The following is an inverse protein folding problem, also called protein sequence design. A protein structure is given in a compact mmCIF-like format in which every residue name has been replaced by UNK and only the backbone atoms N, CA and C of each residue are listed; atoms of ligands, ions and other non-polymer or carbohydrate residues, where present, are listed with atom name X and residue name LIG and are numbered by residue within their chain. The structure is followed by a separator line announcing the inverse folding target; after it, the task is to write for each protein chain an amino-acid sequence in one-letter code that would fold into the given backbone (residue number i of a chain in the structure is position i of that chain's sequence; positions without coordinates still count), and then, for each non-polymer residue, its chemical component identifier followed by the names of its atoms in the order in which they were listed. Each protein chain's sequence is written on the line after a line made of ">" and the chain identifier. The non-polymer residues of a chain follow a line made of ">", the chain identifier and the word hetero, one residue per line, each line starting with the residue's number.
data_IF_261561549100
#
_entry.id   IF_261561549100
#
_cell.length_a   1.000
_cell.length_b   1.000
_cell.length_c   1.000
_cell.angle_alpha   90.00
_cell.angle_beta   90.00
_cell.angle_gamma   90.00
#
_symmetry.space_group_name_H-M   'P 1'
#
loop_
_entity.id
_entity.type
_entity.pdbx_description
1 polymer ?
#
# COMPACT_ATOMS: atom_id res chain seq x y z
N UNK A 1 -40.62 0.88 29.67
CA UNK A 1 -40.22 1.83 30.04
C UNK A 1 -38.47 1.52 29.89
N UNK A 2 -38.09 1.05 30.60
CA UNK A 2 -36.73 0.10 30.06
C UNK A 2 -36.29 0.04 28.61
N UNK A 3 -36.95 -1.01 28.43
CA UNK A 3 -36.51 -1.19 26.43
C UNK A 3 -36.57 -0.01 25.82
N UNK A 4 -37.15 1.22 25.87
CA UNK A 4 -36.65 2.46 25.15
C UNK A 4 -35.95 3.03 25.44
N UNK A 5 -35.52 3.65 26.91
CA UNK A 5 -34.61 3.95 27.49
C UNK A 5 -33.02 3.09 27.22
N UNK A 6 -32.75 1.93 26.92
CA UNK A 6 -31.85 1.31 26.24
C UNK A 6 -31.36 1.19 24.76
N UNK A 7 -32.73 1.55 24.35
CA UNK A 7 -32.99 1.73 22.86
C UNK A 7 -31.99 3.20 22.56
N UNK A 8 -32.80 4.26 23.21
CA UNK A 8 -32.19 5.27 23.16
C UNK A 8 -30.86 5.83 23.36
N UNK A 9 -30.20 5.11 24.20
CA UNK A 9 -28.88 5.08 24.68
C UNK A 9 -28.21 4.49 23.47
N UNK A 10 -28.52 3.46 23.29
CA UNK A 10 -27.84 2.79 22.13
C UNK A 10 -27.69 3.28 21.05
N UNK A 11 -28.62 4.08 20.30
CA UNK A 11 -28.64 4.77 18.90
C UNK A 11 -28.10 6.25 19.41
N UNK A 12 -27.79 6.69 20.71
CA UNK A 12 -27.13 8.19 21.40
C UNK A 12 -25.22 7.58 21.15
N UNK A 13 -24.88 6.75 21.71
CA UNK A 13 -23.77 5.72 21.35
C UNK A 13 -23.49 5.71 19.90
N UNK A 14 -23.93 4.92 18.90
CA UNK A 14 -23.83 4.42 17.47
C UNK A 14 -23.77 6.21 16.83
N UNK A 15 -24.63 7.12 16.88
CA UNK A 15 -24.66 8.71 16.33
C UNK A 15 -23.12 9.15 16.67
N UNK A 16 -22.65 8.80 18.20
CA UNK A 16 -21.79 9.66 18.37
C UNK A 16 -20.26 8.92 17.79
N UNK A 17 -20.29 7.05 17.74
CA UNK A 17 -19.09 6.82 17.25
C UNK A 17 -19.25 7.55 15.37
N UNK A 18 -20.56 7.24 14.83
CA UNK A 18 -20.50 7.55 13.72
C UNK A 18 -19.77 9.38 13.24
N UNK A 19 -20.32 9.98 14.79
CA UNK A 19 -19.65 11.34 14.41
C UNK A 19 -18.17 11.43 14.16
N UNK A 20 -17.16 10.36 15.02
CA UNK A 20 -15.82 10.32 15.21
C UNK A 20 -15.54 9.76 13.84
N UNK A 21 -16.05 8.79 12.97
CA UNK A 21 -15.76 8.37 11.95
C UNK A 21 -15.63 8.90 11.19
N UNK A 22 -16.65 10.35 10.96
CA UNK A 22 -16.39 11.54 9.95
C UNK A 22 -15.34 12.24 10.80
N UNK A 23 -15.53 12.98 11.91
CA UNK A 23 -14.35 13.84 12.35
C UNK A 23 -12.88 13.34 11.91
N UNK A 24 -12.40 12.30 12.23
CA UNK A 24 -10.56 11.94 12.15
C UNK A 24 -10.54 12.12 10.71
N UNK A 25 -10.72 11.59 9.70
CA UNK A 25 -10.45 11.82 8.52
C UNK A 25 -10.62 13.05 7.94
N UNK A 26 -11.40 13.65 8.29
CA UNK A 26 -11.93 15.47 8.14
C UNK A 26 -10.99 16.47 9.05
N UNK A 27 -10.21 15.84 9.92
CA UNK A 27 -9.23 16.57 10.88
C UNK A 27 -7.95 16.48 10.02
N UNK A 28 -7.92 15.14 9.75
CA UNK A 28 -6.50 14.73 9.31
C UNK A 28 -6.40 15.10 8.23
N UNK A 29 -7.51 15.43 7.14
CA UNK A 29 -7.25 16.28 5.66
C UNK A 29 -7.13 17.35 6.09
N UNK A 30 -7.95 18.05 6.87
CA UNK A 30 -7.50 19.54 7.17
C UNK A 30 -6.04 20.03 7.71
N UNK A 31 -5.55 18.88 8.41
CA UNK A 31 -4.07 19.12 8.66
C UNK A 31 -2.73 18.78 7.72
N UNK A 32 -2.98 18.08 7.04
CA UNK A 32 -2.74 17.83 5.54
C UNK A 32 -2.53 19.14 4.55
N UNK A 33 -3.59 19.26 4.66
CA UNK A 33 -3.79 20.99 3.62
C UNK A 33 -3.32 22.20 4.41
N UNK A 34 -3.13 21.85 5.70
CA UNK A 34 -2.39 22.81 6.46
C UNK A 34 -0.53 22.76 6.14
N UNK A 35 -0.42 21.12 6.47
CA UNK A 35 0.62 21.04 5.64
C UNK A 35 1.24 21.12 4.50
N UNK A 36 0.65 21.02 4.00
CA UNK A 36 0.98 21.47 2.32
C UNK A 36 0.99 23.45 2.10
N UNK A 37 0.48 23.92 3.11
CA UNK A 37 0.90 25.22 2.68
C UNK A 37 1.93 25.50 3.33
N UNK A 38 2.66 25.00 3.95
CA UNK A 38 4.11 25.18 4.66
C UNK A 38 5.15 24.51 3.82
N UNK A 39 4.67 23.43 2.67
CA UNK A 39 5.90 22.56 1.89
C UNK A 39 6.25 23.40 0.52
N UNK A 40 7.37 24.25 0.54
CA UNK A 40 7.38 24.43 -0.63
C UNK A 40 7.62 23.18 -1.97
N UNK A 41 6.66 24.26 -3.26
CA UNK A 41 5.96 23.19 -3.70
C UNK A 41 4.88 22.38 -3.64
N UNK A 42 4.29 22.59 -2.40
CA UNK A 42 2.91 22.21 -2.15
C UNK A 42 2.86 20.80 -1.84
N UNK A 43 4.01 20.00 -1.66
CA UNK A 43 4.05 18.54 -1.52
C UNK A 43 5.36 18.34 -1.97
N UNK A 44 5.87 16.84 -1.94
CA UNK A 44 6.95 16.06 -2.22
C UNK A 44 6.85 15.13 -3.27
N UNK A 45 8.28 15.68 -4.41
CA UNK A 45 8.39 14.74 -5.11
C UNK A 45 8.82 13.26 -5.16
N UNK A 46 9.74 13.01 -4.50
CA UNK A 46 10.27 12.00 -3.92
C UNK A 46 11.38 11.66 -4.65
N UNK A 47 12.28 10.43 -4.57
CA UNK A 47 12.83 10.14 -5.50
C UNK A 47 12.35 9.46 -7.01
N UNK A 48 11.23 8.82 -6.61
CA UNK A 48 10.62 8.53 -8.47
C UNK A 48 9.90 9.94 -9.21
N UNK A 49 9.45 10.78 -8.10
CA UNK A 49 8.18 11.92 -8.56
C UNK A 49 8.56 12.80 -10.20
N UNK A 50 10.23 12.86 -10.39
CA UNK A 50 10.66 13.26 -11.28
C UNK A 50 10.77 12.75 -12.20
N UNK A 51 10.83 11.10 -12.69
CA UNK A 51 10.18 9.94 -13.12
C UNK A 51 8.79 9.85 -13.68
N UNK A 52 7.90 10.42 -12.87
CA UNK A 52 6.66 10.05 -13.30
C UNK A 52 6.24 11.53 -14.06
N UNK A 53 6.70 12.43 -13.20
CA UNK A 53 6.65 13.99 -14.41
C UNK A 53 7.00 13.95 -15.41
N UNK A 54 8.36 13.68 -15.90
CA UNK A 54 8.90 12.93 -17.08
C UNK A 54 8.18 12.35 -18.17
N UNK A 55 7.19 11.05 -17.62
CA UNK A 55 6.08 10.55 -17.80
C UNK A 55 4.95 11.68 -18.52
N UNK A 56 4.83 12.67 -17.56
CA UNK A 56 3.33 13.34 -17.61
C UNK A 56 4.30 14.41 -18.94
N UNK A 57 5.05 14.84 -18.68
CA UNK A 57 5.19 15.49 -19.94
C UNK A 57 5.15 14.86 -21.41
N UNK A 58 5.68 13.76 -21.10
CA UNK A 58 5.71 12.91 -22.83
C UNK A 58 4.07 12.59 -22.90
N UNK A 59 3.52 12.25 -21.58
CA UNK A 59 1.64 12.25 -22.30
C UNK A 59 1.15 13.41 -22.95
N UNK A 60 2.08 14.70 -22.25
CA UNK A 60 1.18 16.06 -22.58
C UNK A 60 1.84 16.33 -23.98
N UNK A 61 2.60 15.88 -24.72
CA UNK A 61 3.54 16.26 -26.13
C UNK A 61 2.43 15.61 -26.98
N UNK A 62 2.52 13.69 -26.58
CA UNK A 62 2.00 13.35 -27.78
C UNK A 62 0.94 12.34 -27.11
N UNK A 63 0.11 12.80 -26.00
CA UNK A 63 -0.89 11.60 -25.72
C UNK A 63 -0.52 10.62 -25.19
N UNK A 64 -1.78 9.61 -25.34
CA UNK A 64 -2.03 8.44 -24.29
C UNK A 64 -0.85 7.43 -25.24
N UNK A 65 -0.43 7.34 -26.32
CA UNK A 65 0.37 6.49 -26.85
C UNK A 65 1.83 7.03 -27.08
N UNK A 66 2.26 8.42 -26.20
CA UNK A 66 2.97 8.43 -26.34
C UNK A 66 4.53 7.91 -26.11
N UNK A 67 5.59 7.48 -26.90
CA UNK A 67 6.68 6.89 -27.47
C UNK A 67 7.42 7.03 -25.89
N UNK A 68 7.42 7.81 -24.98
CA UNK A 68 8.29 8.45 -24.28
C UNK A 68 9.27 6.82 -23.57
N UNK A 69 10.30 7.07 -23.47
CA UNK A 69 10.76 5.72 -22.69
C UNK A 69 10.19 5.20 -21.51
N UNK A 70 10.70 6.14 -20.41
CA UNK A 70 9.80 6.45 -18.73
C UNK A 70 8.58 5.75 -18.89
N UNK A 71 7.79 6.09 -19.95
CA UNK A 71 6.39 5.00 -19.68
C UNK A 71 6.59 3.82 -20.08
N UNK A 72 7.73 3.41 -20.63
CA UNK A 72 7.78 1.81 -20.58
C UNK A 72 8.34 1.16 -19.95
N UNK A 73 9.61 1.82 -19.20
CA UNK A 73 10.43 1.70 -17.97
C UNK A 73 9.77 1.28 -17.11
N UNK A 74 8.81 1.92 -17.23
CA UNK A 74 7.81 1.87 -16.12
C UNK A 74 6.46 1.30 -15.97
N UNK A 75 5.34 1.30 -15.18
CA UNK A 75 4.18 1.29 -15.30
C UNK A 75 3.49 2.64 -15.98
N UNK A 76 2.93 2.81 -17.29
CA UNK A 76 2.33 4.15 -17.55
C UNK A 76 1.21 4.22 -16.51
N UNK A 77 0.49 3.99 -16.06
CA UNK A 77 -0.94 4.17 -15.40
C UNK A 77 -0.88 5.15 -14.32
N UNK A 78 0.41 4.99 -13.14
CA UNK A 78 0.69 6.31 -12.47
C UNK A 78 0.89 7.63 -12.94
N UNK A 79 1.92 7.68 -14.53
CA UNK A 79 1.99 9.03 -14.71
C UNK A 79 0.63 9.19 -15.75
N UNK A 80 -0.52 8.15 -16.51
CA UNK A 80 -1.62 8.33 -16.78
C UNK A 80 -2.63 9.56 -15.67
N UNK A 81 -2.78 9.10 -15.06
CA UNK A 81 -3.75 9.51 -14.01
C UNK A 81 -3.16 10.75 -13.23
N UNK A 82 -1.36 10.87 -13.44
CA UNK A 82 -1.09 12.44 -13.13
C UNK A 82 -1.42 13.72 -14.18
N UNK A 83 -1.24 13.03 -15.60
CA UNK A 83 -1.45 13.53 -16.70
C UNK A 83 -3.01 13.99 -16.48
N UNK A 84 -4.02 12.86 -16.35
CA UNK A 84 -5.62 14.07 -16.52
C UNK A 84 -5.53 15.12 -15.59
N UNK A 85 -4.48 15.07 -14.33
CA UNK A 85 -4.76 15.77 -13.02
C UNK A 85 -3.83 17.30 -14.11
N UNK A 86 -3.05 17.11 -14.45
CA UNK A 86 -2.16 17.95 -14.85
C UNK A 86 -3.19 19.08 -16.33
N UNK A 87 -4.15 18.26 -16.91
CA UNK A 87 -4.88 18.59 -18.30
C UNK A 87 -5.93 19.70 -16.79
N UNK A 88 -5.76 19.78 -15.60
CA UNK A 88 -6.67 20.92 -15.31
C UNK A 88 -5.58 21.95 -15.10
N UNK A 89 -4.32 21.37 -14.33
CA UNK A 89 -3.29 22.86 -14.16
C UNK A 89 -1.99 21.99 -13.93
N UNK A 90 -1.31 22.15 -14.60
CA UNK A 90 0.29 21.74 -14.70
C UNK A 90 1.07 22.29 -13.87
N UNK A 91 0.64 23.64 -13.68
CA UNK A 91 1.56 24.66 -12.94
C UNK A 91 1.07 24.20 -10.91
N UNK A 92 -0.05 23.85 -11.02
CA UNK A 92 -0.50 23.22 -9.64
C UNK A 92 -0.33 21.93 -9.59
N UNK A 93 0.02 20.93 -10.52
CA UNK A 93 -0.21 19.14 -10.52
C UNK A 93 0.41 18.66 -8.63
N UNK A 94 1.06 19.51 -8.40
CA UNK A 94 1.77 18.63 -7.23
C UNK A 94 0.59 18.86 -5.95
N UNK A 95 0.12 20.05 -5.83
CA UNK A 95 -0.76 20.30 -5.09
C UNK A 95 -2.20 20.12 -5.37
N UNK A 96 -2.73 19.61 -6.53
CA UNK A 96 -3.54 18.52 -7.21
C UNK A 96 -3.60 16.92 -6.55
N UNK A 97 -2.37 16.88 -6.81
CA UNK A 97 -2.21 15.08 -5.98
C UNK A 97 -2.50 15.02 -4.81
N UNK A 98 -2.16 16.65 -4.35
CA UNK A 98 -1.86 15.99 -2.93
C UNK A 98 -2.92 16.41 -2.43
N UNK A 99 -3.90 17.11 -2.86
CA UNK A 99 -5.76 17.20 -2.40
C UNK A 99 -6.44 15.94 -3.11
N UNK A 100 -6.31 15.82 -3.96
CA UNK A 100 -7.05 14.22 -4.75
C UNK A 100 -6.84 13.23 -3.99
N UNK A 101 -5.59 12.81 -3.77
CA UNK A 101 -4.70 11.49 -2.90
C UNK A 101 -5.20 11.51 -1.30
N UNK A 102 -5.19 12.83 -0.73
CA UNK A 102 -6.17 13.26 0.41
C UNK A 102 -7.72 12.74 1.21
N UNK A 103 -8.36 13.19 -0.28
CA UNK A 103 -9.62 13.39 -0.40
C UNK A 103 -10.05 11.72 -0.40
N UNK A 104 -9.05 10.85 -1.65
CA UNK A 104 -9.43 9.53 -1.31
C UNK A 104 -8.83 9.03 -0.46
N UNK A 105 -7.97 8.99 0.33
CA UNK A 105 -7.42 8.21 1.58
C UNK A 105 -8.51 8.59 2.81
N UNK A 106 -8.81 9.54 3.05
CA UNK A 106 -10.06 10.09 3.79
C UNK A 106 -11.81 9.29 3.70
N UNK A 107 -11.69 9.25 2.37
CA UNK A 107 -12.88 8.69 2.10
C UNK A 107 -12.68 7.09 1.81
N UNK A 108 -11.80 6.41 1.46
CA UNK A 108 -11.33 5.09 1.97
C UNK A 108 -11.36 4.69 3.38
N UNK A 109 -10.74 5.61 4.21
CA UNK A 109 -10.58 5.28 6.23
C UNK A 109 -11.99 5.67 6.61
N UNK A 110 -12.73 6.37 6.12
CA UNK A 110 -14.04 6.44 6.80
C UNK A 110 -15.10 5.27 5.87
N UNK A 111 -14.99 5.00 4.88
CA UNK A 111 -15.70 4.02 4.21
C UNK A 111 -15.56 2.65 4.86
N UNK A 112 -14.18 2.08 5.33
CA UNK A 112 -13.77 1.24 5.68
C UNK A 112 -14.46 0.89 7.33
N UNK A 113 -13.89 1.74 7.66
CA UNK A 113 -14.42 2.14 9.79
C UNK A 113 -15.77 1.90 9.66
N UNK A 114 -16.62 2.83 9.02
CA UNK A 114 -17.89 2.63 9.09
C UNK A 114 -18.88 1.29 8.61
N UNK A 115 -17.84 0.41 7.57
CA UNK A 115 -18.63 -0.88 7.75
C UNK A 115 -18.33 -1.52 8.33
N UNK A 116 -17.10 -1.13 9.05
CA UNK A 116 -16.53 -2.15 10.56
C UNK A 116 -17.69 -1.76 11.69
N UNK A 117 -18.09 -0.33 11.74
CA UNK A 117 -18.90 -0.29 12.61
C UNK A 117 -20.15 -0.77 13.19
N UNK A 118 -20.51 -1.33 11.54
CA UNK A 118 -21.90 -2.04 11.63
C UNK A 118 -21.91 -3.51 12.04
N UNK A 119 -20.83 -4.31 12.28
CA UNK A 119 -21.08 -5.36 12.36
C UNK A 119 -20.33 -5.77 13.72
N UNK A 120 -19.62 -6.87 13.47
CA UNK A 120 -18.94 -7.26 15.30
C UNK A 120 -17.52 -7.16 15.51
N UNK A 121 -17.24 -6.36 14.35
CA UNK A 121 -16.16 -5.45 14.63
C UNK A 121 -16.11 -4.03 14.96
N UNK A 122 -17.83 -3.60 15.30
CA UNK A 122 -17.33 -2.48 15.75
C UNK A 122 -16.91 -1.65 16.83
N UNK A 123 -16.13 -2.29 17.65
CA UNK A 123 -15.75 -2.06 18.64
C UNK A 123 -13.37 -1.94 18.43
N UNK A 124 -13.13 -2.23 16.90
CA UNK A 124 -12.14 -1.45 16.26
C UNK A 124 -12.43 -0.57 15.69
N UNK A 125 -13.64 0.32 15.29
CA UNK A 125 -13.99 0.63 14.15
C UNK A 125 -13.40 2.36 14.57
N UNK A 126 -13.69 2.21 15.88
CA UNK A 126 -13.12 3.86 16.45
C UNK A 126 -11.52 4.08 16.67
N UNK A 127 -10.70 2.88 17.27
CA UNK A 127 -9.49 2.79 17.10
C UNK A 127 -8.94 2.71 15.28
N UNK A 128 -9.61 1.83 15.06
CA UNK A 128 -9.07 2.34 13.20
C UNK A 128 -8.57 3.11 12.31
N UNK A 129 -9.87 4.02 12.75
CA UNK A 129 -10.55 4.96 11.88
C UNK A 129 -9.38 6.22 12.82
N UNK A 130 -8.90 6.22 14.14
CA UNK A 130 -8.45 7.14 14.84
C UNK A 130 -6.65 7.40 14.16
N UNK A 131 -6.06 5.37 14.27
CA UNK A 131 -4.45 5.25 14.28
C UNK A 131 -4.57 5.05 12.37
N UNK A 132 -5.41 5.02 11.13
CA UNK A 132 -5.29 4.92 10.21
C UNK A 132 -5.09 6.90 9.66
N UNK A 133 -6.41 7.56 10.29
CA UNK A 133 -6.21 8.73 10.06
C UNK A 133 -4.75 9.91 9.90
N UNK A 134 -4.68 9.69 11.18
CA UNK A 134 -3.18 10.27 12.03
C UNK A 134 -1.89 9.32 11.84
N UNK A 135 -1.41 8.56 11.31
CA UNK A 135 -0.42 7.63 10.97
C UNK A 135 0.31 8.27 10.34
N UNK A 136 1.77 8.73 10.91
CA UNK A 136 2.38 10.19 10.60
C UNK A 136 2.85 9.38 8.87
N UNK A 137 3.12 8.45 8.99
CA UNK A 137 3.90 7.85 8.03
C UNK A 137 3.14 7.47 6.55
N UNK A 138 1.81 6.78 6.62
CA UNK A 138 0.68 6.23 5.97
C UNK A 138 0.27 7.77 5.23
N UNK A 139 -0.49 7.97 6.57
CA UNK A 139 -1.30 9.45 6.12
C UNK A 139 -0.74 10.63 5.12
N UNK A 140 0.53 11.29 5.74
CA UNK A 140 1.12 11.95 5.07
C UNK A 140 1.76 11.34 3.77
N UNK A 141 1.97 10.44 3.28
CA UNK A 141 2.50 9.80 2.01
C UNK A 141 1.19 10.46 0.83
N UNK A 142 0.32 10.76 1.22
CA UNK A 142 -0.43 11.42 0.33
C UNK A 142 -0.32 12.50 -0.10
N UNK A 143 0.44 13.71 0.34
CA UNK A 143 1.01 14.54 0.02
C UNK A 143 2.31 14.46 -0.96
N UNK A 144 2.81 13.14 -1.30
CA UNK A 144 3.90 12.84 -2.05
C UNK A 144 3.35 12.44 -3.54
N UNK A 145 4.22 12.76 -4.17
CA UNK A 145 4.20 12.09 -5.83
C UNK A 145 4.24 10.55 -5.78
N UNK A 146 3.45 9.86 -5.76
CA UNK A 146 3.62 8.26 -5.61
C UNK A 146 2.43 7.27 -5.03
N UNK A 147 2.74 6.34 -5.81
CA UNK A 147 1.12 5.22 -5.82
C UNK A 147 0.85 4.84 -4.25
N UNK A 148 1.68 5.04 -3.40
CA UNK A 148 1.43 4.08 -2.43
C UNK A 148 0.29 4.57 -1.63
N UNK A 149 -0.38 5.66 -1.14
CA UNK A 149 -1.02 6.14 -0.23
C UNK A 149 -2.41 5.78 -1.53
N UNK A 150 -2.63 5.94 -2.64
CA UNK A 150 -4.10 6.02 -2.95
C UNK A 150 -4.25 4.21 -3.34
N UNK A 151 -3.00 3.31 -3.24
CA UNK A 151 -3.17 1.86 -3.36
C UNK A 151 -3.94 1.62 -2.00
N UNK A 152 -3.01 2.12 -0.87
CA UNK A 152 -3.47 1.88 0.30
C UNK A 152 -4.77 1.97 0.56
N UNK A 153 -5.34 3.29 -0.10
CA UNK A 153 -7.25 3.24 0.02
C UNK A 153 -7.88 2.66 -0.98
N UNK A 154 -7.26 2.47 -1.92
CA UNK A 154 -8.08 0.87 -2.66
C UNK A 154 -7.96 -0.42 -2.26
N UNK A 155 -6.86 -0.67 -1.43
CA UNK A 155 -7.53 -1.40 -0.24
C UNK A 155 -8.43 -1.43 0.68
N UNK A 156 -8.29 -0.45 1.19
CA UNK A 156 -9.21 0.07 2.43
C UNK A 156 -10.47 0.15 1.87
N UNK A 157 -10.85 0.02 0.15
CA UNK A 157 -12.56 0.53 -0.29
C UNK A 157 -12.35 -1.52 -0.69
N UNK A 158 -11.64 -2.26 -1.03
CA UNK A 158 -11.75 -3.74 -1.08
C UNK A 158 -12.32 -4.03 0.10
N UNK A 159 -11.62 -3.93 1.05
CA UNK A 159 -11.82 -4.36 2.88
C UNK A 159 -13.10 -4.03 2.91
N UNK A 160 -13.67 -3.09 2.94
CA UNK A 160 -14.66 -2.38 2.91
C UNK A 160 -15.90 -2.44 2.30
N UNK A 161 -15.85 -3.24 1.00
CA UNK A 161 -16.85 -3.79 0.22
C UNK A 161 -17.20 -5.34 1.26
N UNK A 162 -16.17 -5.66 0.96
CA UNK A 162 -16.09 -7.34 1.68
C UNK A 162 -16.83 -7.45 3.26
N UNK A 163 -16.58 -6.54 4.04
CA UNK A 163 -17.18 -6.32 5.21
C UNK A 163 -18.81 -5.71 5.08
N UNK A 164 -19.23 -4.67 4.20
CA UNK A 164 -20.25 -4.72 3.72
C UNK A 164 -20.87 -5.41 3.06
N UNK A 165 -20.68 -6.60 2.39
CA UNK A 165 -21.60 -7.57 1.40
C UNK A 165 -21.54 -8.87 2.69
N UNK A 166 -20.71 -8.72 3.94
CA UNK A 166 -21.03 -9.87 4.29
C UNK A 166 -22.11 -9.75 6.10
N UNK A 167 -22.44 -8.24 5.63
CA UNK A 167 -22.74 -7.63 6.99
C UNK A 167 -24.23 -8.27 7.18
N UNK A 168 -25.05 -8.26 5.60
CA UNK A 168 -26.25 -8.63 5.56
C UNK A 168 -26.68 -9.77 5.23
N UNK A 169 -25.91 -10.86 5.42
CA UNK A 169 -25.59 -12.03 5.07
C UNK A 169 -26.80 -12.48 3.99
N UNK A 170 -26.88 -11.50 3.05
CA UNK A 170 -27.46 -11.05 1.93
C UNK A 170 -27.11 -12.24 1.00
N UNK A 171 -27.96 -12.27 -0.45
CA UNK A 171 -27.38 -13.11 -1.59
C UNK A 171 -26.18 -12.60 -2.33
N UNK A 172 -25.56 -13.37 -2.75
CA UNK A 172 -24.10 -12.93 -3.33
C UNK A 172 -24.82 -11.75 -4.50
N UNK A 173 -23.76 -10.78 -4.37
CA UNK A 173 -24.45 -9.55 -5.16
C UNK A 173 -22.79 -9.26 -6.52
N UNK A 174 -23.11 -9.66 -7.48
CA UNK A 174 -22.20 -9.39 -8.42
C UNK A 174 -21.26 -8.09 -8.61
N UNK A 175 -22.20 -7.18 -7.93
CA UNK A 175 -21.73 -5.54 -7.90
C UNK A 175 -20.60 -5.46 -6.92
N UNK A 176 -20.73 -6.16 -5.99
CA UNK A 176 -19.48 -6.09 -4.73
C UNK A 176 -18.14 -6.61 -5.21
N UNK A 177 -18.40 -7.60 -6.04
CA UNK A 177 -17.18 -8.59 -7.03
C UNK A 177 -16.62 -7.57 -7.88
N UNK A 178 -17.53 -6.91 -8.70
CA UNK A 178 -17.15 -5.91 -10.29
C UNK A 178 -16.37 -4.44 -9.05
N UNK A 179 -16.86 -4.23 -7.99
CA UNK A 179 -16.06 -2.73 -7.39
C UNK A 179 -15.12 -3.39 -6.50
N UNK A 180 -15.06 -4.67 -6.17
CA UNK A 180 -13.83 -4.72 -5.56
C UNK A 180 -12.71 -5.20 -6.69
N UNK A 181 -13.03 -5.64 -7.80
CA UNK A 181 -11.79 -5.93 -8.72
C UNK A 181 -11.88 -4.26 -9.26
N UNK A 182 -12.59 -3.69 -9.49
CA UNK A 182 -11.82 -1.88 -9.97
C UNK A 182 -11.46 -1.74 -9.20
N UNK A 183 -11.26 -1.73 -7.65
CA UNK A 183 -10.37 -1.35 -6.94
C UNK A 183 -9.28 -1.72 -7.16
N UNK A 184 -9.01 -3.03 -6.95
CA UNK A 184 -7.73 -3.61 -7.71
C UNK A 184 -7.19 -3.41 -8.46
N UNK A 185 -8.04 -3.60 -9.49
CA UNK A 185 -7.76 -2.78 -11.08
C UNK A 185 -6.58 -1.25 -11.15
N UNK A 186 -7.31 -0.56 -9.97
CA UNK A 186 -7.03 0.98 -10.10
C UNK A 186 -5.81 1.00 -9.38
N UNK A 187 -5.72 -0.27 -8.17
CA UNK A 187 -4.52 -0.37 -7.20
C UNK A 187 -3.18 -1.03 -8.58
N UNK A 188 -3.30 -2.05 -9.02
CA UNK A 188 -2.38 -2.46 -10.26
C UNK A 188 -2.35 -1.81 -11.59
N UNK A 189 -3.19 -0.37 -11.70
CA UNK A 189 -3.19 0.21 -12.56
C UNK A 189 -1.51 1.29 -12.25
N UNK A 190 -1.87 1.81 -11.10
CA UNK A 190 -0.72 2.44 -11.04
C UNK A 190 0.85 1.71 -10.41
N UNK A 191 0.34 0.42 -9.97
CA UNK A 191 1.26 -0.57 -9.52
C UNK A 191 1.03 -1.93 -9.47
N UNK A 192 1.37 -2.37 -10.84
CA UNK A 192 1.27 -3.81 -10.95
C UNK A 192 1.49 -4.85 -10.02
N UNK A 193 2.16 -4.73 -9.63
CA UNK A 193 2.66 -5.42 -8.31
C UNK A 193 1.67 -6.18 -7.29
N UNK A 194 0.53 -4.84 -6.88
CA UNK A 194 -0.51 -5.27 -5.97
C UNK A 194 -1.39 -6.49 -6.60
N UNK A 195 -1.65 -6.03 -7.75
CA UNK A 195 -2.49 -7.34 -8.10
C UNK A 195 -2.05 -8.99 -7.91
N UNK A 196 -1.58 -9.20 -7.55
CA UNK A 196 -1.53 -10.23 -7.07
C UNK A 196 -1.70 -10.65 -5.08
N UNK A 197 -1.48 -9.69 -4.21
CA UNK A 197 -2.33 -9.19 -3.42
C UNK A 197 -3.91 -8.98 -3.24
N UNK A 198 -4.14 -8.34 -4.14
CA UNK A 198 -5.30 -8.52 -4.60
C UNK A 198 -6.24 -10.06 -4.96
N UNK A 199 -5.59 -10.39 -5.42
CA UNK A 199 -6.18 -11.93 -5.87
C UNK A 199 -6.04 -12.67 -5.01
N UNK A 200 -5.40 -12.86 -4.17
CA UNK A 200 -5.24 -13.80 -3.01
C UNK A 200 -5.97 -13.17 -1.79
N UNK A 201 -6.88 -11.97 -1.78
CA UNK A 201 -8.02 -11.54 -0.82
C UNK A 201 -9.35 -11.80 -1.87
N UNK A 202 -9.24 -11.97 -2.67
CA UNK A 202 -10.57 -12.85 -3.66
C UNK A 202 -10.90 -13.67 -3.53
N UNK A 203 -9.27 -14.62 -3.92
CA UNK A 203 -9.57 -16.20 -2.97
C UNK A 203 -10.06 -16.11 -1.96
N UNK A 204 -9.39 -15.76 -0.77
CA UNK A 204 -9.76 -16.11 0.40
C UNK A 204 -11.18 -15.74 0.58
N UNK A 205 -11.52 -14.34 0.17
CA UNK A 205 -13.39 -14.25 -0.03
C UNK A 205 -14.01 -15.26 -0.52
N UNK A 206 -13.79 -15.72 -1.60
CA UNK A 206 -14.20 -16.48 -2.36
C UNK A 206 -14.42 -17.91 -1.78
N UNK A 207 -13.69 -18.42 -0.95
CA UNK A 207 -13.48 -19.50 -0.37
C UNK A 207 -14.42 -19.58 1.11
N UNK A 208 -14.93 -18.86 1.71
CA UNK A 208 -15.85 -18.26 2.77
C UNK A 208 -17.21 -18.21 2.28
N UNK A 209 -17.76 -18.26 0.68
CA UNK A 209 -19.13 -19.14 0.61
C UNK A 209 -19.24 -20.05 0.98
N UNK A 210 -20.72 -20.77 0.92
CA UNK A 210 -20.93 -22.09 1.39
C UNK A 210 -21.10 -22.61 0.07
N UNK A 211 -21.27 -21.90 -1.18
CA UNK A 211 -22.10 -22.50 -2.35
C UNK A 211 -20.54 -22.03 -3.42
N UNK A 212 -20.10 -23.14 -3.40
CA UNK A 212 -18.64 -22.75 -4.11
C UNK A 212 -19.09 -22.27 -5.76
N UNK A 213 -20.15 -22.15 -5.76
CA UNK A 213 -20.22 -21.82 -7.09
C UNK A 213 -20.59 -20.31 -7.34
N UNK A 214 -20.99 -19.64 -6.29
CA UNK A 214 -21.21 -18.47 -5.68
C UNK A 214 -19.68 -17.82 -5.50
N UNK A 215 -19.17 -18.82 -4.60
CA UNK A 215 -17.26 -18.33 -4.58
C UNK A 215 -16.71 -18.19 -5.59
N UNK A 216 -16.48 -19.24 -6.72
CA UNK A 216 -16.14 -19.28 -8.03
C UNK A 216 -16.77 -17.87 -8.78
N UNK A 217 -17.71 -17.55 -9.07
CA UNK A 217 -18.50 -16.53 -9.40
C UNK A 217 -17.94 -15.48 -9.05
N UNK A 218 -18.07 -15.07 -8.24
CA UNK A 218 -17.04 -13.91 -7.43
C UNK A 218 -15.52 -13.37 -7.86
N UNK A 219 -14.95 -15.12 -7.65
CA UNK A 219 -13.38 -14.68 -7.90
C UNK A 219 -13.39 -14.42 -9.66
N UNK A 220 -13.88 -14.99 -10.56
CA UNK A 220 -14.03 -15.47 -11.86
C UNK A 220 -14.24 -13.62 -12.16
N UNK A 221 -15.66 -12.99 -11.58
CA UNK A 221 -16.24 -11.74 -12.15
C UNK A 221 -14.99 -10.41 -11.00
N UNK A 222 -14.40 -10.54 -9.98
CA UNK A 222 -13.43 -9.75 -9.11
C UNK A 222 -12.28 -9.85 -10.22
N UNK A 223 -11.85 -11.08 -10.56
CA UNK A 223 -10.06 -11.53 -11.35
C UNK A 223 -10.94 -10.68 -13.37
N UNK A 224 -11.84 -10.96 -13.74
CA UNK A 224 -12.03 -10.18 -14.87
C UNK A 224 -11.78 -9.16 -14.73
N UNK A 225 -13.17 -7.82 -13.67
CA UNK A 225 -12.50 -6.90 -13.82
C UNK A 225 -11.26 -6.42 -13.39
N UNK A 226 -10.58 -6.47 -12.52
CA UNK A 226 -9.26 -6.65 -12.17
C UNK A 226 -8.55 -6.49 -13.52
N UNK A 227 -8.06 -7.42 -14.05
CA UNK A 227 -7.10 -7.62 -15.62
C UNK A 227 -7.51 -6.62 -16.33
N UNK A 228 -8.72 -6.26 -16.50
CA UNK A 228 -8.66 -4.83 -17.38
C UNK A 228 -7.66 -3.83 -17.20
N UNK A 229 -7.44 -3.76 -15.61
CA UNK A 229 -6.07 -2.68 -15.90
C UNK A 229 -4.81 -3.35 -16.25
N UNK A 230 -4.13 -4.24 -16.15
CA UNK A 230 -3.00 -4.52 -17.01
C UNK A 230 -2.97 -5.42 -18.15
N UNK A 231 -4.47 -5.26 -19.09
CA UNK A 231 -4.58 -5.20 -20.34
C UNK A 231 -4.90 -4.36 -20.64
N UNK A 232 -5.22 -2.95 -20.35
CA UNK A 232 -5.25 -1.90 -20.88
C UNK A 232 -3.79 -1.23 -21.16
N UNK A 233 -3.13 -1.06 -19.88
CA UNK A 233 -1.35 -1.10 -20.12
C UNK A 233 -0.85 -1.71 -21.41
N UNK A 234 -0.95 -3.37 -21.34
CA UNK A 234 -0.46 -3.86 -22.77
C UNK A 234 -0.98 -3.55 -24.15
N UNK A 235 -2.23 -3.21 -24.26
CA UNK A 235 -2.93 -2.55 -25.55
C UNK A 235 -2.12 -1.21 -25.48
N UNK A 236 -2.12 -0.08 -24.72
CA UNK A 236 -1.18 0.76 -24.63
C UNK A 236 0.08 0.55 -25.38
N UNK A 237 0.94 -0.57 -24.67
CA UNK A 237 2.23 -0.50 -25.06
C UNK A 237 2.93 -1.26 -26.37
N UNK A 238 1.50 -1.95 -26.52
CA UNK A 238 1.59 -2.65 -27.94
C UNK A 238 1.35 -1.49 -29.43
N UNK A 239 0.28 -0.55 -28.94
CA UNK A 239 0.31 0.48 -30.00
C UNK A 239 1.42 1.40 -29.78
N UNK A 240 1.42 1.51 -28.42
CA UNK A 240 2.85 2.90 -28.80
C UNK A 240 4.28 2.28 -29.42
N UNK A 241 4.69 1.07 -28.71
CA UNK A 241 5.88 1.02 -29.25
C UNK A 241 6.48 -0.73 -29.15
N UNK A 242 4.64 -1.22 -29.68
CA UNK A 242 5.03 -2.51 -30.52
C UNK A 242 5.64 -4.20 -29.28
N UNK A 243 5.29 -3.46 -28.28
CA UNK A 243 5.46 -4.74 -26.93
C UNK A 243 4.33 -5.41 -26.11
N UNK A 244 4.11 -6.37 -25.79
CA UNK A 244 3.24 -7.10 -24.87
C UNK A 244 3.42 -7.27 -23.57
N UNK A 245 4.18 -6.38 -22.97
CA UNK A 245 4.57 -5.98 -21.72
C UNK A 245 4.26 -4.74 -21.05
N UNK A 246 3.83 -4.84 -19.82
CA UNK A 246 3.34 -3.69 -19.30
C UNK A 246 4.15 -2.74 -18.76
N UNK A 247 5.32 -3.12 -18.70
CA UNK A 247 6.96 -2.38 -18.28
C UNK A 247 8.22 -3.04 -18.48
N UNK A 248 9.23 -2.56 -18.68
CA UNK A 248 10.69 -3.54 -19.01
C UNK A 248 11.27 -3.13 -17.63
N UNK A 249 10.48 -3.16 -16.27
CA UNK A 249 11.92 -2.89 -15.26
C UNK A 249 11.68 -3.90 -14.34
N UNK A 250 11.19 -4.42 -14.59
CA UNK A 250 11.11 -6.10 -13.81
C UNK A 250 12.14 -6.92 -13.73
N UNK A 251 12.77 -7.14 -14.49
CA UNK A 251 14.40 -7.89 -14.15
C UNK A 251 15.60 -7.13 -14.06
N UNK A 252 15.16 -5.68 -13.94
CA UNK A 252 16.20 -4.38 -14.10
C UNK A 252 15.91 -4.48 -12.43
N UNK A 253 15.09 -4.22 -11.32
CA UNK A 253 14.30 -4.61 -10.22
C UNK A 253 15.18 -6.05 -9.61
N UNK A 254 14.78 -7.04 -10.17
CA UNK A 254 15.08 -8.25 -9.65
C UNK A 254 16.61 -8.48 -9.56
N UNK A 255 17.20 -7.88 -10.49
CA UNK A 255 18.72 -7.64 -10.81
C UNK A 255 19.81 -7.24 -9.62
N UNK A 256 18.80 -5.79 -9.47
CA UNK A 256 19.79 -4.94 -8.66
C UNK A 256 19.55 -5.67 -6.97
N UNK A 257 18.24 -6.32 -6.45
CA UNK A 257 17.87 -6.97 -5.53
C UNK A 257 18.72 -8.31 -5.52
N UNK A 258 19.53 -8.99 -6.60
CA UNK A 258 19.90 -10.71 -6.47
C UNK A 258 21.87 -10.36 -7.19
N UNK A 259 22.38 -11.00 -6.56
CA UNK A 259 23.97 -11.51 -6.62
C UNK A 259 24.64 -11.91 -5.76
N UNK A 260 26.00 -12.07 -5.46
CA UNK A 260 26.54 -13.05 -4.96
C UNK A 260 27.16 -12.25 -3.50
N UNK A 261 27.36 -10.88 -4.21
CA UNK A 261 27.99 -9.83 -2.85
C UNK A 261 26.83 -8.46 -2.78
N UNK A 262 25.40 -8.70 -3.29
CA UNK A 262 24.37 -7.83 -2.96
C UNK A 262 24.02 -8.03 -2.00
N UNK A 263 23.36 -6.76 -0.81
CA UNK A 263 22.51 -6.94 0.64
C UNK A 263 21.07 -7.23 -0.34
N UNK A 264 20.41 -6.68 -1.09
CA UNK A 264 19.21 -7.21 -1.41
C UNK A 264 18.17 -5.87 -1.44
N UNK A 265 18.96 -4.66 -1.03
CA UNK A 265 18.70 -3.56 -1.23
C UNK A 265 18.92 -2.57 -2.35
N UNK A 266 18.16 -1.25 -1.78
CA UNK A 266 18.81 -0.14 -3.28
C UNK A 266 20.01 -0.21 -3.38
N UNK A 267 20.58 0.00 -2.46
CA UNK A 267 21.96 -0.10 -2.61
C UNK A 267 22.66 -0.88 -3.31
N UNK A 268 23.51 -0.53 -4.52
CA UNK A 268 24.18 -1.12 -5.41
C UNK A 268 25.23 -1.36 -5.08
N UNK A 269 25.63 -2.06 -3.83
CA UNK A 269 26.99 -2.39 -2.79
C UNK A 269 27.72 -3.91 -3.68
N UNK A 270 27.55 -4.56 -4.40
CA UNK A 270 28.31 -5.80 -5.48
C UNK A 270 27.38 -5.76 -6.75
N UNK A 271 28.36 -6.47 -7.22
CA UNK A 271 28.10 -7.35 -8.70
C UNK A 271 26.29 -7.87 -8.63
N UNK A 272 25.35 -7.32 -9.66
CA UNK A 272 24.16 -8.52 -9.73
C UNK A 272 24.56 -9.36 -10.66
N UNK A 273 23.59 -10.16 -10.65
CA UNK A 273 23.81 -11.58 -11.50
C UNK A 273 24.08 -11.14 -12.30
N UNK A 274 24.98 -12.23 -13.66
CA UNK A 274 25.78 -12.05 -14.08
C UNK A 274 24.95 -12.57 -15.50
N UNK A 275 24.12 -11.64 -15.93
CA UNK A 275 23.23 -12.28 -17.16
C UNK A 275 23.51 -11.98 -18.33
N UNK A 276 23.74 -13.42 -19.59
CA UNK A 276 24.30 -12.66 -20.91
C UNK A 276 23.17 -12.79 -21.96
N UNK A 277 23.28 -11.90 -23.10
CA UNK A 277 22.63 -11.81 -23.63
C UNK A 277 22.37 -12.85 -24.45
N UNK A 278 21.31 -13.35 -25.46
CA UNK A 278 20.53 -14.53 -25.99
C UNK A 278 20.52 -14.21 -27.76
N UNK A 279 21.26 -14.40 -28.29
CA UNK A 279 21.19 -13.73 -30.10
C UNK A 279 19.33 -14.19 -30.36
N UNK A 280 19.03 -13.73 -30.99
CA UNK A 280 20.42 -12.41 -31.54
C UNK A 280 19.85 -11.28 -31.07
N UNK A 281 19.34 -10.81 -29.99
CA UNK A 281 19.64 -9.86 -28.82
C UNK A 281 21.57 -9.56 -28.57
N UNK A 282 21.78 -7.90 -28.67
CA UNK A 282 22.95 -7.72 -28.40
C UNK A 282 23.03 -7.56 -26.94
N UNK A 283 22.12 -7.35 -26.10
CA UNK A 283 21.81 -6.72 -24.82
C UNK A 283 20.86 -7.62 -24.51
N UNK A 284 20.75 -7.89 -22.55
CA UNK A 284 20.20 -8.21 -22.28
C UNK A 284 18.43 -7.54 -22.30
N UNK A 285 17.78 -8.50 -22.66
CA UNK A 285 16.32 -7.67 -22.24
C UNK A 285 15.77 -8.34 -20.62
N UNK A 286 14.70 -7.34 -20.49
CA UNK A 286 13.77 -7.18 -18.89
C UNK A 286 13.50 -8.65 -18.63
N UNK A 287 13.05 -9.35 -19.94
CA UNK A 287 12.37 -11.22 -19.42
C UNK A 287 13.84 -11.80 -19.10
N UNK A 288 15.04 -11.64 -20.50
CA UNK A 288 16.20 -12.41 -19.79
C UNK A 288 16.79 -12.29 -18.46
N UNK A 289 16.68 -10.89 -18.06
CA UNK A 289 17.35 -10.74 -16.79
C UNK A 289 16.36 -11.37 -15.70
N UNK A 290 14.87 -11.13 -16.02
CA UNK A 290 13.93 -12.37 -15.24
C UNK A 290 14.02 -13.46 -14.88
N UNK A 291 14.59 -13.91 -15.86
CA UNK A 291 14.71 -15.63 -15.91
C UNK A 291 15.94 -16.16 -15.46
N UNK A 292 16.94 -14.98 -16.00
CA UNK A 292 18.29 -14.96 -15.22
C UNK A 292 18.84 -15.25 -14.00
N UNK A 293 17.75 -14.02 -13.44
CA UNK A 293 17.87 -14.02 -12.06
C UNK A 293 16.91 -14.69 -11.29
N UNK A 294 16.04 -15.54 -11.88
CA UNK A 294 14.98 -16.99 -11.47
C UNK A 294 15.85 -18.12 -11.17
N UNK A 295 16.82 -18.01 -12.27
CA UNK A 295 18.03 -19.55 -12.13
C UNK A 295 18.86 -19.47 -11.33
N UNK A 296 19.34 -18.17 -10.64
CA UNK A 296 20.12 -17.80 -9.86
C UNK A 296 19.37 -18.46 -8.81
N UNK A 297 18.55 -17.91 -8.54
CA UNK A 297 17.70 -18.24 -7.18
C UNK A 297 17.61 -19.41 -7.16
N UNK A 298 17.22 -20.56 -8.25
CA UNK A 298 17.41 -21.71 -7.78
C UNK A 298 18.23 -22.61 -7.91
N UNK A 299 19.74 -22.23 -8.90
CA UNK A 299 20.71 -22.89 -8.20
C UNK A 299 21.47 -22.40 -7.26
N UNK A 300 21.26 -20.74 -6.33
CA UNK A 300 22.04 -20.56 -5.19
C UNK A 300 21.28 -20.42 -3.94
N UNK A 301 20.83 -21.57 -3.63
CA UNK A 301 19.39 -21.76 -2.52
C UNK A 301 19.99 -21.47 -1.35
N UNK A 302 21.22 -21.46 -0.74
CA UNK A 302 21.50 -20.83 0.14
C UNK A 302 21.76 -19.74 0.37
N UNK A 303 22.21 -18.56 -0.81
CA UNK A 303 22.59 -17.56 -1.52
C UNK A 303 21.52 -16.95 -1.06
N UNK A 304 20.50 -17.38 -2.05
CA UNK A 304 19.12 -16.71 -1.75
C UNK A 304 18.20 -16.53 -0.11
N UNK A 305 18.37 -18.06 0.39
CA UNK A 305 17.79 -18.08 1.67
C UNK A 305 18.72 -16.88 2.38
N UNK A 306 19.74 -16.52 2.34
CA UNK A 306 20.72 -15.18 3.19
C UNK A 306 20.23 -14.37 2.60
N UNK A 307 19.87 -13.79 1.24
CA UNK A 307 19.59 -12.51 0.64
C UNK A 307 17.77 -12.43 0.79
N UNK A 308 17.38 -13.52 1.60
CA UNK A 308 15.51 -13.24 1.50
C UNK A 308 15.70 -12.63 2.84
N UNK A 309 16.44 -13.23 4.20
CA UNK A 309 16.66 -12.67 5.53
C UNK A 309 17.01 -11.07 5.38
N UNK A 310 18.00 -10.91 4.32
CA UNK A 310 18.07 -8.84 4.15
C UNK A 310 17.23 -8.39 3.63
N UNK A 311 16.35 -9.23 2.51
CA UNK A 311 15.32 -8.04 2.39
C UNK A 311 14.11 -7.80 2.92
N UNK A 312 13.98 -9.30 3.87
CA UNK A 312 12.90 -9.20 5.01
C UNK A 312 12.88 -7.86 5.83
N UNK A 313 14.63 -7.95 6.47
CA UNK A 313 14.84 -6.68 7.74
C UNK A 313 15.05 -5.64 6.41
N UNK A 314 15.13 -5.48 5.31
CA UNK A 314 14.91 -3.98 4.66
C UNK A 314 13.44 -3.67 4.59
N UNK A 315 12.47 -4.64 4.84
CA UNK A 315 11.19 -4.37 4.17
C UNK A 315 10.25 -3.94 5.75
N UNK A 316 10.76 -5.03 6.91
CA UNK A 316 10.30 -4.56 7.98
C UNK A 316 10.77 -3.20 8.56
N UNK A 317 12.34 -2.94 7.51
CA UNK A 317 12.98 -1.65 8.56
C UNK A 317 11.92 -0.46 9.06
N UNK A 318 12.54 0.32 10.10
CA UNK A 318 11.83 1.37 10.44
C UNK A 318 11.98 2.61 8.75
N UNK A 319 13.45 2.91 8.69
CA UNK A 319 13.85 3.43 7.21
C UNK A 319 15.00 2.90 6.57
N UNK A 320 15.45 2.84 5.64
CA UNK A 320 16.36 2.66 5.09
C UNK A 320 17.41 4.32 4.82
N UNK A 321 18.37 4.53 4.94
CA UNK A 321 19.64 5.35 4.53
C UNK A 321 19.17 6.20 5.59
N UNK A 322 19.87 7.76 5.39
CA UNK A 322 19.64 8.81 5.40
C UNK A 322 18.40 9.54 5.34
N UNK A 323 17.89 10.06 6.80
CA UNK A 323 16.36 10.56 6.72
C UNK A 323 16.24 11.65 5.89
N UNK A 324 17.40 12.44 5.50
CA UNK A 324 17.18 13.49 4.20
C UNK A 324 17.32 13.14 3.04
N UNK A 325 17.55 11.79 2.84
CA UNK A 325 17.67 11.16 0.80
C UNK A 325 16.30 10.44 1.10
N UNK A 326 15.53 10.55 2.29
CA UNK A 326 14.53 9.64 2.48
C UNK A 326 13.52 9.94 0.82
N UNK A 327 12.97 8.31 0.06
CA UNK A 327 12.44 8.27 -0.85
C UNK A 327 10.82 8.85 -0.42
N UNK A 328 10.34 8.86 -1.40
CA UNK A 328 8.93 9.49 -0.66
C UNK A 328 8.32 8.73 0.09
N UNK A 329 7.29 9.39 0.79
CA UNK A 329 6.82 8.38 1.80
C UNK A 329 7.41 7.76 2.94
N UNK A 330 8.65 7.99 3.01
CA UNK A 330 9.68 7.17 3.68
C UNK A 330 9.38 8.38 4.95
N UNK A 331 9.51 8.42 6.26
CA UNK A 331 9.29 9.10 7.31
C UNK A 331 8.47 11.14 6.83
N UNK A 332 7.48 11.13 5.83
CA UNK A 332 7.01 12.38 5.45
C UNK A 332 7.12 13.23 6.63
N UNK A 333 6.65 12.90 7.88
CA UNK A 333 6.55 14.18 9.37
C UNK A 333 8.32 14.59 9.19
N UNK A 334 9.18 13.57 9.12
CA UNK A 334 10.63 14.46 9.28
C UNK A 334 10.81 15.48 8.70
N UNK A 335 10.18 15.41 7.51
CA UNK A 335 10.10 16.68 6.41
C UNK A 335 9.47 17.63 6.54
N UNK A 336 8.75 17.97 7.69
CA UNK A 336 7.96 19.06 7.44
C UNK A 336 8.62 19.96 9.27
N UNK A 337 8.48 21.14 8.95
CA UNK A 337 8.47 21.82 10.43
C UNK A 337 7.65 21.53 11.50
N UNK A 338 8.37 21.82 12.64
CA UNK A 338 9.55 22.26 13.14
C UNK A 338 10.18 20.74 13.42
N UNK A 339 9.59 19.31 12.99
CA UNK A 339 10.40 18.14 13.08
C UNK A 339 11.35 18.17 12.03
N UNK A 340 11.86 18.52 11.21
CA UNK A 340 12.55 19.09 10.11
C UNK A 340 13.97 19.64 10.64
N UNK A 341 13.83 20.72 11.49
CA UNK A 341 14.62 21.92 12.02
C UNK A 341 15.58 21.06 13.44
N UNK A 342 14.37 20.12 14.00
CA UNK A 342 14.63 19.97 15.12
C UNK A 342 15.93 18.69 14.96
N UNK A 343 15.46 17.67 13.35
CA UNK A 343 16.63 16.84 12.84
C UNK A 343 17.75 17.59 12.27
N UNK A 344 17.84 18.80 12.30
CA UNK A 344 19.30 19.58 11.51
C UNK A 344 19.98 19.97 12.53
N UNK A 345 19.57 19.83 13.96
CA UNK A 345 20.46 19.62 15.26
C UNK A 345 21.05 18.55 15.69
N UNK A 346 22.42 19.00 15.66
CA UNK A 346 22.95 17.77 15.96
C UNK A 346 22.39 16.52 17.45
N UNK A 347 21.68 17.15 18.58
CA UNK A 347 21.45 16.72 19.44
C UNK A 347 19.87 15.67 18.44
N UNK A 348 19.45 16.60 17.55
CA UNK A 348 18.18 15.78 17.23
C UNK A 348 18.50 14.78 15.78
N UNK A 349 19.69 15.06 15.76
CA UNK A 349 20.31 14.00 14.43
C UNK A 349 20.50 12.72 15.23
N UNK A 350 21.37 13.18 16.28
CA UNK A 350 21.39 11.62 17.20
C UNK A 350 20.80 11.14 17.91
N UNK A 351 19.28 11.78 18.29
CA UNK A 351 18.60 11.18 18.67
C UNK A 351 17.62 9.96 17.72
N UNK A 352 17.47 10.35 16.47
CA UNK A 352 16.78 10.27 15.22
C UNK A 352 17.86 9.03 14.76
N UNK A 353 19.51 9.29 14.38
CA UNK A 353 20.19 8.57 13.16
C UNK A 353 20.69 7.87 13.93
N UNK A 354 21.14 8.26 15.61
CA UNK A 354 22.17 7.67 16.14
C UNK A 354 21.68 6.41 16.61
N UNK A 355 22.58 5.32 17.65
CA UNK A 355 22.50 4.46 18.53
C UNK A 355 20.74 3.94 19.09
N UNK A 356 20.37 5.45 20.04
CA UNK A 356 18.95 4.88 20.62
C UNK A 356 17.87 5.12 19.86
N UNK A 357 18.15 6.06 19.02
CA UNK A 357 17.34 6.40 17.94
C UNK A 357 16.69 5.02 16.86
N UNK A 358 17.76 4.62 16.23
CA UNK A 358 17.78 3.05 16.26
C UNK A 358 17.28 2.02 16.67
N UNK A 359 17.78 1.92 18.03
CA UNK A 359 17.42 1.21 18.91
C UNK A 359 15.71 1.17 18.97
N UNK A 360 15.03 2.14 19.57
CA UNK A 360 13.83 2.63 19.74
C UNK A 360 12.98 2.46 18.10
N UNK A 361 13.47 2.82 17.18
CA UNK A 361 12.97 2.54 15.63
C UNK A 361 12.73 0.92 15.87
N UNK A 362 13.83 0.08 15.91
CA UNK A 362 13.26 -1.37 15.96
C UNK A 362 12.48 -1.98 16.95
N UNK A 363 12.79 -1.61 18.00
CA UNK A 363 11.53 -2.08 19.13
C UNK A 363 9.97 -1.77 18.43
N UNK A 364 10.37 -0.58 17.82
CA UNK A 364 9.05 -0.14 17.60
C UNK A 364 8.14 -1.10 16.62
N UNK A 365 9.33 -1.30 15.12
CA UNK A 365 8.77 -2.58 14.50
C UNK A 365 8.68 -3.48 15.18
N UNK A 366 9.91 -3.63 15.66
CA UNK A 366 9.62 -5.12 16.56
C UNK A 366 7.78 -5.23 16.62
N UNK A 367 7.70 -4.50 17.65
CA UNK A 367 6.19 -4.51 18.47
C UNK A 367 5.12 -4.23 17.39
N UNK A 368 5.04 -3.94 16.30
CA UNK A 368 4.13 -3.73 15.26
C UNK A 368 4.14 -4.47 14.56
N UNK A 369 5.32 -5.60 14.49
CA UNK A 369 5.06 -7.22 13.89
C UNK A 369 4.48 -8.09 14.87
N UNK A 370 5.21 -7.96 16.05
CA UNK A 370 3.83 -8.51 17.14
C UNK A 370 2.39 -8.84 17.42
N UNK A 371 2.39 -7.60 17.47
CA UNK A 371 0.72 -7.21 17.51
C UNK A 371 0.04 -7.44 15.67
N UNK A 372 0.37 -7.07 14.89
CA UNK A 372 0.10 -7.81 13.26
C UNK A 372 -0.40 -9.18 14.05
N UNK A 373 0.36 -10.20 14.53
CA UNK A 373 0.25 -11.47 14.37
C UNK A 373 -0.57 -11.85 15.70
N UNK A 374 -0.60 -11.05 16.66
CA UNK A 374 -1.20 -11.20 17.46
C UNK A 374 -2.81 -10.82 17.34
N UNK A 375 -2.82 -9.74 16.62
CA UNK A 375 -4.24 -9.08 16.14
C UNK A 375 -5.09 -10.18 15.29
N UNK A 376 -4.35 -10.75 14.31
CA UNK A 376 -4.93 -11.94 13.55
C UNK A 376 -5.17 -12.65 14.14
N UNK A 377 -4.66 -13.06 14.64
CA UNK A 377 -4.79 -14.45 16.26
C UNK A 377 -6.02 -13.98 17.04
N UNK A 378 -6.34 -12.80 17.40
CA UNK A 378 -7.58 -12.81 17.90
C UNK A 378 -8.31 -12.47 17.20
N UNK A 379 -8.84 -12.06 16.23
CA UNK A 379 -9.81 -11.66 14.93
C UNK A 379 -10.34 -13.00 14.69
N UNK A 380 -9.59 -13.92 14.00
CA UNK A 380 -9.69 -14.95 13.82
C UNK A 380 -10.54 -16.32 14.71
N UNK A 381 -10.41 -15.82 15.86
CA UNK A 381 -11.42 -16.31 17.33
C UNK A 381 -12.51 -15.44 17.86
N UNK A 382 -13.10 -14.59 16.97
CA UNK A 382 -14.58 -13.94 16.94
C UNK A 382 -15.33 -14.59 16.38
N UNK A 383 -15.45 -14.39 15.21
CA UNK A 383 -16.50 -15.31 14.31
C UNK A 383 -16.11 -15.23 12.47
N UNK A 384 -16.64 -16.05 12.21
CA UNK A 384 -16.46 -15.90 10.51
C UNK A 384 -15.93 -14.74 9.60
N UNK A 385 -16.79 -13.47 9.94
CA UNK A 385 -16.50 -12.17 9.19
C UNK A 385 -15.03 -11.47 9.64
N UNK A 386 -14.92 -11.49 11.14
CA UNK A 386 -14.12 -10.84 11.98
C UNK A 386 -12.39 -11.96 11.27
N UNK A 387 -12.90 -13.30 10.92
CA UNK A 387 -11.78 -14.33 10.47
C UNK A 387 -11.44 -14.18 8.92
N UNK A 388 -12.49 -13.81 8.12
CA UNK A 388 -12.31 -13.30 6.45
C UNK A 388 -11.63 -12.40 6.59
N UNK A 389 -11.82 -11.15 7.45
CA UNK A 389 -11.21 -10.12 7.73
C UNK A 389 -9.60 -9.79 7.95
N UNK A 390 -9.26 -10.53 8.78
CA UNK A 390 -8.01 -10.84 9.54
C UNK A 390 -7.16 -11.90 8.50
N UNK A 391 -7.54 -12.72 7.81
CA UNK A 391 -7.17 -13.63 6.59
C UNK A 391 -6.84 -12.68 4.82
N UNK A 392 -8.07 -11.53 4.80
CA UNK A 392 -7.71 -10.87 3.78
C UNK A 392 -6.23 -10.01 4.20
N UNK A 393 -6.53 -9.46 5.10
CA UNK A 393 -5.54 -8.22 5.70
C UNK A 393 -4.04 -9.07 5.96
N UNK A 394 -3.78 -10.43 6.75
CA UNK A 394 -2.59 -10.56 6.61
C UNK A 394 -1.97 -11.00 5.13
N UNK A 395 -2.84 -11.58 4.17
CA UNK A 395 -2.70 -12.00 3.11
C UNK A 395 -1.77 -11.28 2.26
N UNK A 396 -2.34 -9.87 1.99
CA UNK A 396 -2.46 -8.57 1.59
C UNK A 396 -0.73 -8.41 2.11
N UNK A 397 -0.36 -8.18 3.25
CA UNK A 397 0.75 -7.90 3.86
C UNK A 397 1.74 -8.98 3.31
N UNK A 398 1.59 -9.93 3.63
CA UNK A 398 2.16 -10.82 3.58
C UNK A 398 2.71 -11.32 1.51
N UNK A 399 2.04 -11.04 1.18
CA UNK A 399 1.98 -11.69 -0.30
C UNK A 399 3.00 -10.30 -0.89
N UNK A 400 2.59 -8.92 -0.47
CA UNK A 400 4.06 -7.61 -0.57
C UNK A 400 4.98 -7.94 0.06
N UNK A 401 5.46 -8.80 1.06
CA UNK A 401 6.24 -8.64 1.57
C UNK A 401 7.37 -9.95 0.87
N UNK A 402 6.68 -11.01 0.29
CA UNK A 402 7.09 -12.25 -0.82
C UNK A 402 7.66 -11.56 -1.65
N UNK A 403 6.55 -10.88 -2.78
CA UNK A 403 7.29 -9.85 -3.07
C UNK A 403 8.30 -9.02 -3.20
N UNK A 404 8.27 -8.35 -2.46
CA UNK A 404 9.95 -7.53 -1.52
C UNK A 404 11.40 -8.63 -2.01
N UNK A 405 10.91 -9.53 -1.97
CA UNK A 405 11.94 -11.13 -1.12
C UNK A 405 11.99 -11.33 -2.58
N UNK A 406 11.08 -11.47 -3.85
CA UNK A 406 11.25 -12.37 -4.57
C UNK A 406 12.24 -10.87 -5.65
N UNK A 407 11.79 -9.77 -5.32
CA UNK A 407 12.62 -8.59 -6.44
C UNK A 407 13.46 -7.63 -5.57
N UNK A 408 13.76 -6.55 -4.26
CA UNK A 408 14.15 -5.80 -3.91
C UNK A 408 13.78 -5.43 -2.84
N UNK A 409 14.38 -5.70 -1.63
CA UNK A 409 13.86 -4.91 -0.19
C UNK A 409 13.67 -3.96 0.02
N UNK A 410 12.99 -2.99 0.30
CA UNK A 410 12.45 -1.88 0.46
C UNK A 410 11.42 -1.70 1.59
N UNK A 411 11.25 -0.75 2.45
CA UNK A 411 10.17 -0.56 3.54
C UNK A 411 9.04 -0.15 3.01
N UNK A 412 9.24 0.95 1.68
CA UNK A 412 8.43 1.43 0.91
C UNK A 412 7.19 0.39 -0.02
N UNK A 413 7.83 -0.66 0.15
CA UNK A 413 6.27 -1.58 -0.23
C UNK A 413 5.46 -2.26 1.10
N UNK A 414 5.87 -1.80 1.89
CA UNK A 414 4.92 -2.11 3.04
C UNK A 414 3.84 -0.95 3.02
N UNK A 415 3.94 0.24 2.58
CA UNK A 415 2.90 1.32 2.82
C UNK A 415 2.15 1.09 2.21
N UNK A 416 2.10 0.40 1.26
CA UNK A 416 0.26 -0.06 0.22
C UNK A 416 -0.49 -0.79 1.31
N UNK A 417 -0.07 -1.97 2.20
CA UNK A 417 -0.91 -3.08 2.70
C UNK A 417 -0.72 -1.95 4.27
N UNK A 418 -0.12 -1.22 4.27
CA UNK A 418 0.32 -0.26 6.22
C UNK A 418 -1.32 -0.21 6.28
N UNK A 419 -2.47 0.02 5.60
CA UNK A 419 -3.69 0.52 6.50
C UNK A 419 -4.17 -1.04 6.77
N UNK A 420 -3.90 -2.11 6.36
CA UNK A 420 -5.02 -3.82 6.78
C UNK A 420 -3.74 -3.75 7.97
N UNK A 421 -2.15 -3.89 7.74
CA UNK A 421 -1.23 -3.86 9.01
C UNK A 421 -1.71 -3.55 10.21
N UNK A 422 -2.01 -2.15 10.18
CA UNK A 422 -2.61 -0.79 10.89
C UNK A 422 -3.87 -1.90 11.80
N UNK A 423 -4.92 -1.95 10.82
CA UNK A 423 -6.01 -2.74 11.56
C UNK A 423 -5.92 -4.19 12.06
N UNK A 424 -4.75 -4.74 11.90
CA UNK A 424 -4.47 -6.18 12.77
C UNK A 424 -3.79 -5.79 14.07
N UNK A 425 -2.69 -4.54 13.88
CA UNK A 425 -1.92 -4.10 14.89
C UNK A 425 -2.85 -3.29 16.02
N UNK A 426 -3.89 -2.47 15.61
CA UNK A 426 -5.22 -1.99 16.42
C UNK A 426 -5.82 -2.51 17.29
N UNK A 427 -6.24 -3.56 16.46
CA UNK A 427 -6.74 -4.73 16.91
C UNK A 427 -6.06 -5.54 18.17
N UNK A 428 -5.28 -5.97 18.24
CA UNK A 428 -4.19 -6.54 18.80
C UNK A 428 -4.15 -5.32 20.05
N UNK A 429 -3.64 -4.39 20.26
CA UNK A 429 -3.60 -3.23 21.09
C UNK A 429 -4.72 -2.92 21.91
N UNK A 430 -6.27 -2.73 21.17
CA UNK A 430 -7.10 -2.34 21.99
C UNK A 430 -7.76 -3.34 22.91
N UNK A 431 -7.56 -4.73 22.03
CA UNK A 431 -7.85 -5.82 22.94
C UNK A 431 -7.38 -5.85 24.31
N UNK A 432 -6.26 -6.01 24.07
CA UNK A 432 -5.33 -5.80 25.53
C UNK A 432 -5.54 -4.52 26.22
N UNK A 433 -5.81 -3.21 26.08
CA UNK A 433 -6.39 -2.11 26.87
C UNK A 433 -7.64 -3.07 27.29
N UNK A 434 -8.49 -3.74 27.00
CA UNK A 434 -9.55 -3.31 27.31
C UNK A 434 -9.67 -4.67 28.41
N UNK A 435 -8.63 -6.02 28.23
CA UNK A 435 -8.07 -6.61 29.39
C UNK A 435 -7.65 -6.07 30.34
N UNK A 436 -6.85 -4.62 30.64
CA UNK A 436 -6.03 -4.52 31.35
C UNK A 436 -7.30 -3.61 32.19
N UNK A 437 -7.88 -2.78 31.61
CA UNK A 437 -9.38 -1.80 31.86
C UNK A 437 -10.18 -2.77 33.11
N UNK A 438 -10.21 -4.39 32.69
CA UNK A 438 -11.14 -4.97 33.19
C UNK A 438 -10.81 -5.79 34.45
N UNK A 439 -9.51 -5.92 34.73
CA UNK A 439 -8.39 -6.40 35.21
C UNK A 439 -8.10 -5.58 37.36
N UNK A 440 -8.41 -4.15 36.86
CA UNK A 440 -8.45 -3.00 37.57
C UNK A 440 -9.64 -2.59 37.82
#
# INVERSE_FOLDING_TARGET
>A
MAKKVKQALLNKKEQKLHRYLIAFPVIAFVIKLITMSNIQGGGWLGADGENYFKGVDGLYADGLFSKAEILNYWPAGYPILLWLLALISITKLVYLIGIIQSIFFAWATYYLTRNLSKTSLAWIAFPVSLFISFNPTLSLSTLAVGYEAPVAACFMMVLGIIVSNKKDQAEFQIKHAVFAGAWIALASFMQPRYLLAGLVIFLIWALTYASKKQGLILAMVALCTTLLSPAALIARNVVAIDQTSISTNLGVTMSIGAGDETKGGYNRTGPEVPCVPTPPSTSVTDNQKVVCVVKWYLTNPVKTLKLSIYKSVYFWSPWSGPLVEGTMARNPWLKIAPTQDLVKTQSGADLVNGPFGKMISWLWILGQVVFLFYGFYILRRIDPLSKLVANASLSAVVVSWLISIGTIGDHRFRLPTMSLSLLLQVSAFWNLKKKVTKAL
#
